data_IF_074794636345
#
_entry.id   IF_074794636345
#
_cell.length_a   1.000
_cell.length_b   1.000
_cell.length_c   1.000
_cell.angle_alpha   90.00
_cell.angle_beta   90.00
_cell.angle_gamma   90.00
#
_symmetry.space_group_name_H-M   'P 1'
#
loop_
_entity.id
_entity.type
_entity.pdbx_description
1 polymer ?
#
# COMPACT_ATOMS: atom_id res chain seq x y z
N UNK A 1 14.47 -0.28 13.96
CA UNK A 1 13.39 -1.21 13.57
C UNK A 1 13.36 -1.45 12.03
N UNK A 2 13.22 -0.30 11.01
CA UNK A 2 13.20 -0.42 9.99
C UNK A 2 14.03 -0.40 9.34
N UNK A 3 15.23 -0.24 10.08
CA UNK A 3 16.64 -0.72 9.69
C UNK A 3 17.19 -1.76 9.46
N UNK A 4 16.17 -2.99 10.43
CA UNK A 4 16.72 -4.56 10.18
C UNK A 4 16.10 -4.79 8.98
N UNK A 5 14.95 -4.31 8.45
CA UNK A 5 13.80 -5.14 7.42
C UNK A 5 14.93 -5.21 5.91
N UNK A 6 15.93 -3.92 6.09
CA UNK A 6 16.69 -3.92 4.70
C UNK A 6 17.87 -4.62 5.01
N UNK A 7 18.37 -5.13 5.72
CA UNK A 7 19.60 -5.66 6.19
C UNK A 7 19.66 -7.13 6.18
N UNK A 8 18.76 -7.36 6.88
CA UNK A 8 18.27 -8.99 7.40
C UNK A 8 17.13 -9.82 6.58
N UNK A 9 17.36 -10.88 6.11
CA UNK A 9 16.71 -11.68 5.54
C UNK A 9 15.63 -12.12 6.88
N UNK A 10 14.09 -12.20 6.20
CA UNK A 10 12.60 -12.67 7.58
C UNK A 10 13.13 -13.80 7.51
N UNK A 11 13.61 -14.57 8.54
CA UNK A 11 13.97 -16.04 8.79
C UNK A 11 12.36 -16.59 8.76
N UNK A 12 11.93 -16.64 8.03
CA UNK A 12 10.23 -16.64 7.81
C UNK A 12 10.20 -17.38 6.75
N UNK A 13 9.37 -19.01 6.20
CA UNK A 13 9.16 -19.15 5.11
C UNK A 13 8.36 -17.88 3.83
N UNK A 14 8.66 -17.82 2.97
CA UNK A 14 8.44 -17.19 2.11
C UNK A 14 6.45 -17.19 2.20
N UNK A 15 5.89 -17.83 2.53
CA UNK A 15 4.57 -17.82 2.80
C UNK A 15 3.72 -16.78 2.83
N UNK A 16 3.28 -16.04 2.05
CA UNK A 16 2.48 -14.59 2.11
C UNK A 16 1.64 -14.37 2.97
N UNK A 17 0.85 -16.29 4.04
CA UNK A 17 0.38 -16.13 5.02
C UNK A 17 0.62 -15.90 6.46
N UNK A 18 1.91 -16.15 6.45
CA UNK A 18 3.08 -15.67 7.79
C UNK A 18 3.71 -14.53 7.60
N UNK A 19 4.40 -14.17 6.41
CA UNK A 19 4.87 -12.98 6.57
C UNK A 19 4.23 -11.31 6.43
N UNK A 20 2.82 -11.50 6.12
CA UNK A 20 1.81 -10.37 5.75
C UNK A 20 1.40 -10.23 7.12
N UNK A 21 0.83 -11.00 7.86
CA UNK A 21 0.63 -10.32 9.72
C UNK A 21 1.84 -9.68 9.93
N UNK A 22 2.97 -10.63 10.16
CA UNK A 22 4.33 -9.62 10.62
C UNK A 22 4.58 -8.32 10.26
N UNK A 23 4.61 -8.38 9.37
CA UNK A 23 4.70 -7.27 8.02
C UNK A 23 3.57 -5.47 8.92
N UNK A 24 2.55 -6.64 8.55
CA UNK A 24 1.55 -5.47 9.17
C UNK A 24 1.56 -5.03 11.04
N UNK A 25 1.74 -6.28 11.49
CA UNK A 25 1.90 -6.12 12.81
C UNK A 25 3.44 -4.71 13.18
N UNK A 26 4.33 -4.88 12.57
CA UNK A 26 5.21 -3.94 12.81
C UNK A 26 4.99 -2.94 12.25
N UNK A 27 4.06 -2.52 11.13
CA UNK A 27 3.70 -1.59 10.63
C UNK A 27 2.73 -0.37 11.61
N UNK A 28 1.71 -1.43 12.09
CA UNK A 28 0.75 -1.08 13.01
C UNK A 28 1.71 -0.22 14.25
N UNK A 29 2.28 -0.93 14.99
CA UNK A 29 3.35 -0.50 15.95
C UNK A 29 3.89 0.58 16.13
N UNK A 30 4.82 0.69 14.61
CA UNK A 30 5.05 2.03 14.00
C UNK A 30 4.20 3.38 14.08
N UNK A 31 3.20 3.08 13.51
CA UNK A 31 1.56 3.92 13.48
C UNK A 31 1.67 4.38 14.70
N UNK A 32 1.64 3.53 15.48
CA UNK A 32 1.03 3.95 16.78
C UNK A 32 1.78 4.74 17.92
N UNK A 33 3.52 4.43 17.62
CA UNK A 33 4.32 5.30 18.08
C UNK A 33 4.87 6.57 17.71
N UNK A 34 4.59 6.71 16.46
CA UNK A 34 4.84 7.91 15.86
C UNK A 34 3.88 8.96 15.97
N UNK A 35 2.56 8.64 14.89
CA UNK A 35 1.68 9.10 14.73
C UNK A 35 -0.02 8.83 15.79
N UNK A 36 -0.03 10.25 16.65
CA UNK A 36 0.54 12.06 16.27
C UNK A 36 1.43 11.88 17.21
N UNK A 37 1.75 11.05 18.28
CA UNK A 37 2.75 11.49 19.54
C UNK A 37 4.20 11.57 19.04
N UNK A 38 4.67 11.64 18.23
CA UNK A 38 6.14 11.72 17.71
C UNK A 38 6.33 12.45 16.40
N UNK A 39 5.70 13.45 16.06
CA UNK A 39 5.61 14.29 15.25
C UNK A 39 6.22 15.65 15.37
N UNK A 40 7.19 16.28 14.33
CA UNK A 40 8.00 17.10 14.65
C UNK A 40 6.77 18.25 15.28
N UNK A 41 5.68 18.55 14.40
CA UNK A 41 4.73 19.38 14.75
C UNK A 41 3.74 18.56 15.31
N UNK A 42 3.09 19.06 16.51
CA UNK A 42 2.37 18.31 17.48
C UNK A 42 1.28 18.70 16.75
N UNK A 43 -0.30 17.72 17.17
CA UNK A 43 -2.05 18.49 16.68
C UNK A 43 -1.88 19.63 17.83
N UNK A 44 -2.55 20.48 17.58
CA UNK A 44 -3.40 21.53 16.33
C UNK A 44 -2.67 21.59 15.16
N UNK A 45 -1.52 22.50 15.52
CA UNK A 45 -0.46 23.11 15.16
C UNK A 45 -0.56 22.09 13.62
N UNK A 46 0.08 20.82 13.62
CA UNK A 46 0.38 19.89 12.18
C UNK A 46 -1.19 20.27 11.40
N UNK A 47 -0.91 20.89 10.14
CA UNK A 47 -1.98 21.05 9.47
C UNK A 47 -2.40 20.09 8.63
N UNK A 48 -1.67 18.90 8.29
CA UNK A 48 -1.59 17.34 7.85
C UNK A 48 -2.69 16.54 8.68
N UNK A 49 -2.34 17.23 10.12
CA UNK A 49 -3.11 15.81 10.57
C UNK A 49 -4.37 16.54 11.23
N UNK A 50 -4.69 17.77 10.97
CA UNK A 50 -5.94 18.60 10.98
C UNK A 50 -6.74 18.11 9.99
N UNK A 51 -6.16 18.47 8.82
CA UNK A 51 -6.87 17.81 7.58
C UNK A 51 -7.53 16.36 7.77
N UNK A 52 -6.53 15.36 8.27
CA UNK A 52 -6.56 13.86 8.42
C UNK A 52 -7.91 13.68 9.60
N UNK A 53 -7.31 14.46 10.53
CA UNK A 53 -8.31 13.99 12.09
C UNK A 53 -9.67 14.96 11.91
N UNK A 54 -9.83 15.90 11.44
CA UNK A 54 -11.26 16.78 11.16
C UNK A 54 -12.02 15.99 9.90
N UNK A 55 -11.45 15.15 9.04
CA UNK A 55 -12.25 14.47 8.22
C UNK A 55 -12.15 15.30 7.07
N UNK A 56 -11.52 16.49 7.20
CA UNK A 56 -12.04 17.44 5.55
C UNK A 56 -11.32 16.99 4.26
N UNK A 57 -9.81 16.37 4.44
CA UNK A 57 -9.29 15.57 3.46
C UNK A 57 -8.47 14.60 3.67
N UNK A 58 -8.05 13.18 3.15
CA UNK A 58 -6.94 12.28 3.43
C UNK A 58 -7.44 11.52 4.44
N UNK A 59 -6.77 10.85 4.77
CA UNK A 59 -7.05 9.59 5.79
C UNK A 59 -5.20 9.69 6.94
N UNK A 60 -5.20 8.71 7.46
CA UNK A 60 -4.59 8.12 8.68
C UNK A 60 -3.02 7.61 7.80
N UNK A 61 -3.54 6.59 6.76
CA UNK A 61 -2.70 6.22 6.03
C UNK A 61 -1.70 7.06 4.71
N UNK A 62 -2.73 7.98 4.56
CA UNK A 62 -1.73 9.14 4.14
C UNK A 62 -0.79 10.16 4.51
N UNK A 63 -0.91 10.52 6.11
CA UNK A 63 -0.11 10.82 6.84
C UNK A 63 0.45 9.63 6.99
N UNK A 64 0.77 8.58 7.27
CA UNK A 64 2.08 7.82 7.97
C UNK A 64 2.57 7.56 6.12
N UNK A 65 2.55 7.30 4.62
CA UNK A 65 3.06 7.30 3.69
C UNK A 65 3.90 8.84 3.58
N UNK A 66 3.23 9.49 3.95
CA UNK A 66 4.21 10.93 3.78
C UNK A 66 5.34 10.60 4.81
N UNK A 67 5.01 10.34 6.14
CA UNK A 67 5.73 10.55 7.20
C UNK A 67 6.69 9.50 7.39
N UNK A 68 6.02 8.15 7.49
CA UNK A 68 7.48 7.37 7.90
C UNK A 68 7.65 6.43 6.92
N UNK A 69 6.96 5.33 6.53
CA UNK A 69 6.67 4.86 4.99
C UNK A 69 5.73 4.29 4.56
N UNK A 70 6.17 3.86 3.00
CA UNK A 70 4.65 3.52 2.04
C UNK A 70 4.45 2.18 2.41
N UNK A 71 5.44 1.25 2.94
CA UNK A 71 4.93 -0.08 3.40
C UNK A 71 4.80 -1.11 2.45
N UNK A 72 3.99 -2.23 2.97
CA UNK A 72 4.05 -3.16 1.59
C UNK A 72 3.14 -3.32 0.75
N UNK A 73 3.70 -2.99 -0.75
CA UNK A 73 2.97 -3.25 -1.76
C UNK A 73 2.35 -4.23 -2.76
N UNK A 74 1.28 -4.52 -2.64
CA UNK A 74 0.13 -5.73 -3.55
C UNK A 74 -0.36 -5.50 -4.53
N UNK A 75 -0.31 -6.59 -5.58
CA UNK A 75 -0.45 -6.58 -7.01
C UNK A 75 -1.68 -7.86 -7.03
N UNK A 76 -2.77 -7.44 -7.06
CA UNK A 76 -4.04 -8.32 -6.87
C UNK A 76 -4.02 -9.30 -5.84
N UNK A 77 -3.78 -8.08 -4.39
CA UNK A 77 -3.76 -8.99 -3.08
C UNK A 77 -2.94 -9.42 -2.69
N UNK A 78 -1.83 -10.07 -3.84
CA UNK A 78 -0.02 -10.89 -3.13
C UNK A 78 1.22 -9.97 -3.19
N UNK A 79 1.84 -10.75 -2.87
CA UNK A 79 3.25 -10.16 -3.18
C UNK A 79 3.88 -9.77 -4.53
N UNK A 80 4.46 -9.42 -4.50
CA UNK A 80 5.60 -8.84 -6.09
C UNK A 80 6.38 -10.46 -6.34
N UNK A 81 5.58 -10.73 -7.67
CA UNK A 81 6.10 -12.09 -7.87
C UNK A 81 7.67 -12.40 -8.25
N UNK A 82 8.29 -13.51 -8.39
CA UNK A 82 9.41 -13.64 -9.11
C UNK A 82 9.37 -13.84 -10.56
N UNK A 83 10.01 -12.86 -11.31
CA UNK A 83 10.77 -13.56 -12.83
C UNK A 83 11.27 -14.73 -12.71
N UNK A 84 11.01 -15.65 -14.08
CA UNK A 84 11.67 -16.84 -14.13
C UNK A 84 12.72 -16.74 -14.09
N UNK A 85 13.99 -15.75 -13.86
CA UNK A 85 15.26 -15.98 -13.56
C UNK A 85 15.32 -15.85 -11.75
N UNK A 86 14.13 -16.21 -11.06
CA UNK A 86 13.83 -15.97 -9.89
C UNK A 86 14.03 -14.80 -8.78
N UNK A 87 14.50 -13.92 -10.07
CA UNK A 87 14.35 -12.29 -9.31
C UNK A 87 13.35 -11.75 -9.20
N UNK A 88 12.81 -10.53 -8.55
CA UNK A 88 11.78 -9.60 -8.12
C UNK A 88 11.97 -8.82 -9.15
N UNK A 89 13.55 -7.62 -9.32
CA UNK A 89 13.70 -6.79 -9.72
C UNK A 89 15.28 -7.62 -10.50
N UNK A 90 15.99 -6.77 -11.38
CA UNK A 90 17.80 -7.03 -12.03
C UNK A 90 18.57 -6.78 -10.72
N UNK A 91 18.17 -5.75 -9.97
CA UNK A 91 19.13 -5.43 -9.14
C UNK A 91 19.46 -6.14 -7.39
N UNK A 92 18.25 -7.15 -7.65
CA UNK A 92 18.17 -7.74 -6.21
C UNK A 92 18.84 -9.21 -6.69
N UNK A 93 19.52 -10.30 -5.84
CA UNK A 93 19.46 -11.73 -5.45
C UNK A 93 18.84 -12.62 -6.17
N UNK A 94 18.83 -13.63 -6.34
CA UNK A 94 18.31 -14.90 -6.80
C UNK A 94 17.62 -15.05 -5.40
N UNK A 95 16.31 -15.57 -5.70
CA UNK A 95 15.96 -15.98 -4.40
C UNK A 95 15.96 -15.46 -3.29
N UNK A 96 16.29 -13.94 -3.21
CA UNK A 96 16.19 -12.72 -2.14
C UNK A 96 14.75 -12.85 -0.89
N UNK A 97 14.68 -13.07 0.16
CA UNK A 97 14.09 -13.37 1.26
C UNK A 97 14.23 -11.88 2.06
N UNK A 98 14.93 -11.03 1.77
CA UNK A 98 14.72 -9.68 2.34
C UNK A 98 13.26 -8.99 1.95
N UNK A 99 12.51 -8.23 3.01
CA UNK A 99 11.02 -7.75 2.66
C UNK A 99 11.55 -6.63 0.98
N UNK A 100 12.09 -6.17 1.43
CA UNK A 100 12.46 -5.35 0.37
C UNK A 100 12.37 -5.63 -1.23
N UNK A 101 12.91 -6.89 -1.11
CA UNK A 101 12.81 -7.44 -2.55
C UNK A 101 11.59 -7.96 -3.26
N UNK A 102 10.92 -8.40 -1.81
CA UNK A 102 9.51 -8.97 -1.94
C UNK A 102 8.53 -7.24 -1.92
N UNK A 103 8.77 -6.09 -2.13
CA UNK A 103 8.06 -5.27 -2.26
C UNK A 103 7.41 -4.23 -0.88
N UNK A 104 7.83 -4.69 0.08
CA UNK A 104 8.13 -3.85 0.98
C UNK A 104 9.06 -2.50 0.75
N UNK A 105 7.96 -1.35 0.62
CA UNK A 105 8.68 0.20 0.63
C UNK A 105 9.39 1.28 1.75
N UNK A 106 10.19 0.88 2.50
CA UNK A 106 10.54 1.49 3.53
C UNK A 106 10.94 2.80 3.43
N UNK A 107 10.93 3.43 2.13
CA UNK A 107 11.03 4.86 1.75
C UNK A 107 9.92 5.43 1.92
N UNK A 108 9.53 7.18 2.16
CA UNK A 108 8.51 7.59 2.89
C UNK A 108 8.57 9.11 2.03
N UNK A 109 7.36 9.73 1.43
CA UNK A 109 7.61 10.59 0.35
C UNK A 109 8.19 11.71 0.49
N UNK A 110 8.23 12.24 2.11
CA UNK A 110 8.61 13.36 2.02
C UNK A 110 10.48 13.15 2.37
N UNK A 111 11.12 12.26 2.30
CA UNK A 111 12.62 12.12 2.24
C UNK A 111 12.85 11.19 0.87
N UNK A 112 11.96 11.18 -0.38
CA UNK A 112 11.80 9.99 -1.65
C UNK A 112 11.86 8.59 -1.06
N UNK A 113 12.19 7.75 -1.96
CA UNK A 113 12.10 6.44 -2.40
C UNK A 113 13.01 5.73 -3.22
N UNK A 114 13.30 5.00 -2.69
CA UNK A 114 14.55 4.24 -3.51
C UNK A 114 14.52 3.93 -4.92
N UNK A 115 15.41 3.60 -5.74
CA UNK A 115 14.64 3.41 -6.99
C UNK A 115 14.27 2.46 -7.82
N UNK A 116 14.23 1.13 -6.88
CA UNK A 116 14.07 -0.39 -6.40
C UNK A 116 12.36 -0.14 -5.76
N UNK A 117 12.50 0.37 -5.40
CA UNK A 117 11.06 0.84 -4.29
C UNK A 117 10.20 1.11 -4.75
N UNK A 118 10.73 2.20 -5.99
CA UNK A 118 9.90 3.21 -6.26
C UNK A 118 9.30 2.78 -7.67
N UNK A 119 10.04 1.67 -8.83
CA UNK A 119 9.29 0.58 -9.50
C UNK A 119 8.87 -0.35 -9.10
N UNK A 120 8.56 -0.71 -8.08
CA UNK A 120 7.53 -1.60 -7.75
C UNK A 120 6.27 -0.62 -6.89
N UNK A 121 6.09 0.35 -6.41
CA UNK A 121 5.62 1.37 -6.04
C UNK A 121 4.56 1.97 -7.40
N UNK A 122 5.34 1.61 -8.56
CA UNK A 122 4.81 2.22 -10.28
C UNK A 122 3.71 1.54 -10.33
N UNK A 123 4.18 -0.08 -10.28
CA UNK A 123 3.88 -1.01 -10.95
C UNK A 123 2.85 -1.22 -9.86
N UNK A 124 2.57 -1.28 -8.56
CA UNK A 124 1.40 -1.57 -7.93
C UNK A 124 0.62 -0.34 -7.96
N UNK A 125 0.69 0.76 -8.10
CA UNK A 125 -0.21 2.14 -8.62
C UNK A 125 -1.09 1.47 -9.97
N UNK A 126 -0.47 1.22 -10.96
CA UNK A 126 -0.86 1.28 -12.23
C UNK A 126 -1.61 -0.47 -12.11
N UNK A 127 -1.55 -1.05 -11.08
CA UNK A 127 -2.60 -2.13 -10.69
C UNK A 127 -4.04 -1.89 -10.56
N UNK A 128 -3.83 -1.04 -9.50
CA UNK A 128 -5.06 0.35 -9.27
C UNK A 128 -6.18 0.45 -10.21
N UNK A 129 -5.11 1.54 -11.28
CA UNK A 129 -5.50 2.00 -12.08
C UNK A 129 -6.36 1.15 -13.55
N UNK A 130 -5.76 0.48 -13.62
CA UNK A 130 -6.36 -1.25 -14.27
C UNK A 130 -7.68 -1.66 -14.11
N UNK A 131 -7.80 -1.45 -12.18
CA UNK A 131 -8.67 -2.06 -11.77
C UNK A 131 -9.90 -1.18 -11.69
N UNK A 132 -9.75 0.12 -11.53
CA UNK A 132 -10.14 0.99 -11.75
C UNK A 132 -11.06 0.99 -13.15
N UNK A 133 -10.29 0.94 -14.35
CA UNK A 133 -10.42 0.90 -15.35
C UNK A 133 -11.73 -0.49 -15.88
N UNK A 134 -11.68 -0.79 -15.34
CA UNK A 134 -12.42 -2.39 -15.99
C UNK A 134 -13.87 -2.70 -14.69
N UNK A 135 -13.70 -2.08 -13.96
CA UNK A 135 -14.95 -1.69 -12.59
C UNK A 135 -15.72 -0.87 -13.39
N UNK A 136 -15.42 -0.03 -13.61
CA UNK A 136 -15.98 1.08 -14.46
C UNK A 136 -17.16 0.70 -15.12
N UNK A 137 -16.51 -0.27 -16.34
CA UNK A 137 -17.26 -0.53 -17.66
C UNK A 137 -18.17 -1.79 -17.10
N UNK A 138 -18.50 -2.54 -15.98
CA UNK A 138 -19.48 -3.57 -15.29
C UNK A 138 -20.47 -2.94 -14.83
N UNK A 139 -20.20 -2.18 -13.91
CA UNK A 139 -20.83 -0.77 -13.03
C UNK A 139 -22.06 -0.16 -14.00
N UNK A 140 -21.50 0.35 -14.74
CA UNK A 140 -22.26 0.86 -15.77
C UNK A 140 -23.38 -0.23 -16.80
N UNK A 141 -23.06 -1.15 -17.14
CA UNK A 141 -23.61 -1.90 -17.71
C UNK A 141 -24.64 -2.58 -16.58
N UNK A 142 -24.33 -2.91 -15.78
CA UNK A 142 -25.23 -3.52 -15.04
C UNK A 142 -26.41 -2.35 -14.54
N UNK A 143 -26.14 -1.26 -14.11
CA UNK A 143 -27.03 -0.27 -14.04
C UNK A 143 -27.94 0.47 -14.81
N UNK A 144 -27.73 -0.07 -16.34
CA UNK A 144 -28.38 -0.12 -17.60
C UNK A 144 -29.50 -1.24 -17.25
N UNK A 145 -29.00 -2.44 -17.46
CA UNK A 145 -30.28 -3.68 -17.28
C UNK A 145 -30.78 -3.09 -16.22
N UNK A 146 -30.74 -2.65 -14.90
CA UNK A 146 -31.79 -2.59 -13.57
C UNK A 146 -32.65 -1.40 -13.97
N UNK A 147 -32.26 -0.29 -14.65
CA UNK A 147 -32.42 0.95 -14.99
C UNK A 147 -34.09 -0.05 -15.83
N UNK A 148 -33.75 -0.83 -16.72
CA UNK A 148 -34.62 -0.49 -17.88
C UNK A 148 -35.45 -1.71 -17.42
N UNK A 149 -34.99 -3.16 -16.70
CA UNK A 149 -35.58 -3.66 -15.73
C UNK A 149 -36.81 -3.55 -14.59
N UNK A 150 -36.51 -2.17 -14.30
CA UNK A 150 -37.30 -1.74 -13.16
C UNK A 150 -37.91 -0.25 -13.83
N UNK A 151 -38.11 -0.08 -15.25
CA UNK A 151 -38.03 1.34 -15.82
C UNK A 151 -40.65 1.30 -15.18
N UNK A 152 -41.18 0.40 -15.34
CA UNK A 152 -41.80 -0.19 -15.29
C UNK A 152 -42.47 0.26 -13.50
N UNK A 153 -42.19 0.04 -12.53
CA UNK A 153 -42.44 0.19 -11.28
C UNK A 153 -42.74 1.53 -11.49
N UNK A 154 -44.19 1.48 -10.31
CA UNK A 154 -44.40 3.10 -9.81
C UNK A 154 -44.88 2.82 -8.71
N UNK A 155 -45.20 3.45 -7.72
CA UNK A 155 -45.92 3.40 -6.68
C UNK A 155 -46.83 4.35 -7.06
N UNK A 156 -48.29 2.96 -6.55
CA UNK A 156 -49.38 3.98 -7.21
C UNK A 156 -50.39 4.46 -5.72
#
# INVERSE_FOLDING_TARGET
MLSSLDVSPLHLPDDETVVMPVLMNLATQMQREFVPGRMCVPFPYNQLLMMTVSGAKGSNTNTIQMALGLGQQLFDGRRVKRMNSGKTLPCFFVADKRARAMGYARGRFASGIHPAEYTIHAMAGRDGLIDTAVKTSRSGHLQRCLIKGLESLVMH
#
